data_IF_238524913204
#
_entry.id   IF_238524913204
#
_cell.length_a   1.000
_cell.length_b   1.000
_cell.length_c   1.000
_cell.angle_alpha   90.00
_cell.angle_beta   90.00
_cell.angle_gamma   90.00
#
_symmetry.space_group_name_H-M   'P 1'
#
loop_
_entity.id
_entity.type
_entity.pdbx_description
1 polymer ?
#
# COMPACT_ATOMS: atom_id res chain seq x y z
N UNK A 1 58.09 65.09 -1.15
CA UNK A 1 57.33 65.18 -0.48
C UNK A 1 56.10 65.28 -1.09
N UNK A 2 55.28 65.21 -1.25
CA UNK A 2 54.34 64.69 -0.29
C UNK A 2 52.76 64.06 -1.34
N UNK A 3 52.25 62.93 -0.69
CA UNK A 3 50.87 62.52 -0.94
C UNK A 3 50.16 61.71 -2.18
N UNK A 4 50.45 60.43 -1.29
CA UNK A 4 49.57 58.81 -1.67
C UNK A 4 48.08 59.75 -2.29
N UNK A 5 47.46 59.17 -3.12
CA UNK A 5 45.95 59.17 -3.26
C UNK A 5 45.85 57.49 -4.14
N UNK A 6 45.75 56.61 -2.72
CA UNK A 6 44.98 55.26 -3.40
C UNK A 6 43.41 55.17 -3.88
N UNK A 7 43.66 55.15 -4.95
CA UNK A 7 42.01 55.35 -4.94
C UNK A 7 42.09 53.79 -5.86
N UNK A 8 41.45 52.98 -4.47
CA UNK A 8 40.53 51.26 -4.38
C UNK A 8 39.55 51.99 -4.78
N UNK A 9 38.70 51.67 -6.13
CA UNK A 9 37.37 51.77 -6.56
C UNK A 9 37.40 50.07 -6.63
N UNK A 10 36.89 49.81 -5.34
CA UNK A 10 36.50 48.21 -4.91
C UNK A 10 34.98 48.73 -5.20
N UNK A 11 34.17 48.53 -5.97
CA UNK A 11 32.69 48.49 -6.12
C UNK A 11 32.13 46.89 -5.99
N UNK A 12 31.62 47.30 -4.44
CA UNK A 12 31.12 46.08 -3.71
C UNK A 12 29.82 46.43 -4.47
N UNK A 13 29.27 45.16 -5.28
CA UNK A 13 27.98 45.28 -5.51
C UNK A 13 27.23 44.96 -4.82
N UNK A 14 26.67 45.59 -3.97
CA UNK A 14 25.27 45.34 -2.96
C UNK A 14 24.31 45.01 -3.27
N UNK A 15 24.48 43.34 -3.84
CA UNK A 15 23.13 42.52 -3.88
C UNK A 15 22.11 43.13 -2.94
N UNK A 16 21.18 43.60 -3.21
CA UNK A 16 19.72 44.13 -2.61
C UNK A 16 19.41 42.88 -2.08
N UNK A 17 19.03 42.98 -1.29
CA UNK A 17 18.83 42.18 -0.31
C UNK A 17 16.79 42.11 -0.42
N UNK A 18 16.43 40.99 -1.12
CA UNK A 18 15.22 40.82 -1.76
C UNK A 18 14.10 41.24 -0.34
N UNK A 19 13.53 42.47 -0.57
CA UNK A 19 12.45 43.06 0.63
C UNK A 19 11.62 42.18 1.14
N UNK A 20 11.46 41.90 2.64
CA UNK A 20 11.03 40.97 2.92
C UNK A 20 9.79 40.27 2.66
N UNK A 21 8.69 41.02 1.93
CA UNK A 21 7.51 40.96 1.41
C UNK A 21 8.18 39.82 -0.09
N UNK A 22 9.02 39.99 -0.52
CA UNK A 22 9.65 39.35 -2.03
C UNK A 22 10.11 37.96 -1.93
N UNK A 23 10.36 37.97 -0.85
CA UNK A 23 11.07 37.06 0.14
C UNK A 23 10.32 35.64 0.63
N UNK A 24 9.34 36.28 1.56
CA UNK A 24 7.78 35.46 1.60
C UNK A 24 7.38 35.44 0.27
N UNK A 25 7.08 35.81 -0.35
CA UNK A 25 6.54 35.34 -2.18
C UNK A 25 7.04 34.41 -2.53
N UNK A 26 8.42 34.50 -2.93
CA UNK A 26 8.90 33.28 -2.90
C UNK A 26 9.33 31.88 -2.33
N UNK A 27 9.34 32.43 -1.10
CA UNK A 27 9.08 30.80 -0.06
C UNK A 27 7.38 30.61 -0.27
N UNK A 28 6.23 31.37 0.04
CA UNK A 28 4.82 30.88 -0.89
C UNK A 28 5.46 30.22 -1.76
N UNK A 29 5.51 30.30 -3.17
CA UNK A 29 5.80 30.27 -4.46
C UNK A 29 6.23 28.54 -4.27
N UNK A 30 7.20 28.32 -3.94
CA UNK A 30 8.04 27.23 -3.75
C UNK A 30 7.49 26.14 -2.78
N UNK A 31 6.89 26.55 -1.52
CA UNK A 31 5.63 25.79 -0.87
C UNK A 31 4.53 25.48 -1.93
N UNK A 32 3.73 26.07 -2.31
CA UNK A 32 2.57 26.16 -2.93
C UNK A 32 3.27 25.17 -4.40
N UNK A 33 4.00 24.89 -5.22
CA UNK A 33 4.56 24.24 -5.93
C UNK A 33 5.36 22.68 -5.75
N UNK A 34 5.89 22.57 -4.53
CA UNK A 34 6.09 21.39 -3.81
C UNK A 34 4.94 20.95 -3.12
N UNK A 35 3.64 21.37 -2.88
CA UNK A 35 2.60 20.76 -2.19
C UNK A 35 1.93 20.24 -3.33
N UNK A 36 1.68 21.01 -4.40
CA UNK A 36 1.21 20.90 -6.14
C UNK A 36 1.87 19.21 -6.36
N UNK A 37 3.23 19.51 -6.61
CA UNK A 37 3.58 18.42 -6.83
C UNK A 37 3.12 17.12 -6.24
N UNK A 38 4.01 17.23 -4.81
CA UNK A 38 3.37 15.84 -4.38
C UNK A 38 1.70 15.49 -3.98
N UNK A 39 1.07 16.65 -4.16
CA UNK A 39 -0.66 16.05 -4.22
C UNK A 39 -0.80 15.21 -5.59
N UNK A 40 -0.12 15.88 -6.80
CA UNK A 40 0.02 15.15 -7.93
C UNK A 40 0.90 13.86 -8.32
N UNK A 41 1.95 13.56 -6.97
CA UNK A 41 2.34 12.33 -7.12
C UNK A 41 1.45 11.25 -6.15
N UNK A 42 0.86 12.06 -4.88
CA UNK A 42 0.21 11.06 -4.04
C UNK A 42 -1.01 10.46 -4.80
N UNK A 43 -1.78 11.18 -5.68
CA UNK A 43 -2.51 11.02 -6.36
C UNK A 43 -2.25 9.92 -7.27
N UNK A 44 -1.67 9.73 -8.17
CA UNK A 44 -1.43 9.54 -9.92
C UNK A 44 -0.23 8.35 -9.60
N UNK A 45 0.54 8.07 -8.62
CA UNK A 45 1.59 7.22 -9.03
C UNK A 45 1.78 6.39 -7.41
N UNK A 46 2.31 7.04 -6.04
CA UNK A 46 2.20 6.30 -4.86
C UNK A 46 1.51 7.40 -3.81
N UNK A 47 0.87 5.78 -2.58
CA UNK A 47 0.46 6.27 -1.64
C UNK A 47 1.25 5.43 -0.47
N UNK A 48 2.06 6.35 0.44
CA UNK A 48 2.38 5.74 1.65
C UNK A 48 1.29 5.15 2.36
N UNK A 49 1.14 3.83 2.98
CA UNK A 49 0.47 3.27 3.95
C UNK A 49 1.37 2.24 5.00
N UNK A 50 1.34 2.48 6.36
CA UNK A 50 1.89 1.22 6.95
C UNK A 50 0.54 0.39 8.10
N UNK A 51 0.91 -0.89 7.93
CA UNK A 51 0.71 -1.96 8.35
C UNK A 51 -0.12 -2.04 9.51
N UNK A 52 -1.34 -1.79 9.96
CA UNK A 52 -1.66 -1.60 11.16
C UNK A 52 -2.16 -3.06 11.88
N UNK A 53 -1.92 -4.11 11.08
CA UNK A 53 -2.44 -5.37 11.59
C UNK A 53 -1.87 -6.39 11.33
N UNK A 54 -1.84 -7.82 11.65
CA UNK A 54 -0.67 -8.32 10.95
C UNK A 54 -1.37 -9.69 10.44
N UNK A 55 -2.62 -9.47 9.80
CA UNK A 55 -3.69 -10.62 9.08
C UNK A 55 -2.98 -11.06 7.50
N UNK A 56 -1.65 -10.28 7.42
CA UNK A 56 -0.99 -11.29 6.09
C UNK A 56 0.80 -11.41 6.99
N UNK A 57 0.62 -11.29 7.71
CA UNK A 57 2.12 -12.08 8.49
C UNK A 57 1.98 -14.13 8.02
N UNK A 58 3.41 -14.06 7.52
CA UNK A 58 4.44 -13.86 7.15
C UNK A 58 4.83 -12.80 6.61
N UNK A 59 4.23 -11.94 5.43
CA UNK A 59 4.75 -11.78 4.50
C UNK A 59 4.64 -10.33 4.71
N UNK A 60 3.47 -9.61 5.14
CA UNK A 60 3.59 -8.32 5.74
C UNK A 60 3.70 -8.02 7.31
N UNK A 61 4.57 -7.56 8.05
CA UNK A 61 4.55 -6.99 9.51
C UNK A 61 4.14 -6.21 10.13
N UNK A 62 3.31 -6.01 11.44
CA UNK A 62 2.95 -5.07 11.74
C UNK A 62 3.88 -3.91 11.95
N UNK A 63 3.55 -2.66 11.50
CA UNK A 63 4.32 -1.37 11.28
C UNK A 63 5.02 -1.36 10.60
N UNK A 64 5.18 -2.04 9.65
CA UNK A 64 5.85 -1.88 8.16
C UNK A 64 5.10 -0.86 7.20
N UNK A 65 5.88 -0.20 6.79
CA UNK A 65 5.90 0.71 5.72
C UNK A 65 6.21 0.72 4.01
N UNK A 66 4.79 0.50 3.53
CA UNK A 66 4.73 0.45 2.25
C UNK A 66 4.24 1.69 1.13
N UNK A 67 4.66 1.75 -0.52
CA UNK A 67 4.29 2.72 -1.30
C UNK A 67 3.46 1.60 -2.21
N UNK A 68 2.03 1.95 -2.04
CA UNK A 68 1.21 1.51 -3.30
C UNK A 68 1.00 1.90 -4.48
N UNK A 69 1.66 1.49 -5.48
CA UNK A 69 0.80 2.13 -7.11
C UNK A 69 -0.44 2.09 -7.53
N UNK A 70 -0.84 3.53 -7.29
CA UNK A 70 -2.31 3.94 -7.70
C UNK A 70 -3.27 3.64 -9.03
N UNK A 71 -2.05 3.20 -9.92
CA UNK A 71 -2.05 2.81 -11.24
C UNK A 71 -2.50 1.93 -11.66
N UNK A 72 -2.09 0.64 -10.71
CA UNK A 72 -1.94 -1.08 -11.00
C UNK A 72 -3.54 -1.72 -11.71
N UNK A 73 -4.42 -0.60 -11.07
CA UNK A 73 -5.61 -1.48 -11.18
C UNK A 73 -6.46 -0.09 -11.88
N UNK A 74 -5.95 0.79 -12.40
CA UNK A 74 -6.76 1.90 -12.60
C UNK A 74 -7.04 3.05 -11.95
N UNK A 75 -7.78 4.14 -12.02
CA UNK A 75 -8.34 5.08 -10.83
C UNK A 75 -9.46 4.89 -10.58
N UNK A 76 -10.19 4.92 -9.83
CA UNK A 76 -11.41 5.39 -8.89
C UNK A 76 -11.58 6.63 -8.30
N UNK A 77 -13.41 6.61 -8.25
CA UNK A 77 -13.40 7.65 -6.99
C UNK A 77 -12.22 7.68 -5.84
N UNK A 78 -11.90 7.04 -5.39
CA UNK A 78 -11.09 6.40 -4.31
C UNK A 78 -9.58 7.06 -4.35
N UNK A 79 -9.49 7.19 -5.71
CA UNK A 79 -7.87 7.40 -6.16
C UNK A 79 -7.56 8.64 -5.69
N UNK A 80 -8.20 9.79 -5.33
CA UNK A 80 -8.31 11.25 -5.40
C UNK A 80 -8.10 11.79 -4.05
N UNK A 81 -7.67 12.60 -3.29
CA UNK A 81 -7.42 13.39 -2.15
C UNK A 81 -8.75 14.00 -2.13
N UNK A 82 -9.50 13.60 -0.70
CA UNK A 82 -10.93 14.30 -0.62
C UNK A 82 -11.79 13.91 -1.77
N UNK A 83 -11.42 12.82 -2.28
CA UNK A 83 -12.68 12.36 -2.84
C UNK A 83 -14.20 12.33 -2.45
N UNK A 84 -14.28 12.59 -0.99
CA UNK A 84 -15.47 12.15 -0.02
C UNK A 84 -16.13 13.53 -0.34
N UNK A 85 -14.83 14.86 -0.57
CA UNK A 85 -16.05 16.13 -1.02
C UNK A 85 -15.81 16.25 -2.14
N UNK A 86 -15.58 15.56 -3.08
CA UNK A 86 -16.16 15.61 -4.77
C UNK A 86 -17.24 15.27 -5.11
N UNK A 87 -18.47 15.80 -5.86
CA UNK A 87 -19.90 15.11 -5.99
C UNK A 87 -19.11 14.24 -7.21
N UNK A 88 -18.53 13.09 -7.33
CA UNK A 88 -18.38 12.70 -8.19
C UNK A 88 -19.04 11.80 -7.93
N UNK A 89 -20.01 11.27 -8.68
CA UNK A 89 -20.71 9.73 -9.15
C UNK A 89 -20.35 8.77 -10.27
N UNK A 90 -18.73 8.98 -10.45
CA UNK A 90 -18.10 8.19 -11.63
C UNK A 90 -18.06 6.50 -10.76
N UNK A 91 -18.88 5.67 -11.43
CA UNK A 91 -18.93 4.26 -11.34
C UNK A 91 -17.96 3.86 -12.55
N UNK A 92 -17.01 2.97 -11.70
CA UNK A 92 -15.57 2.51 -12.44
C UNK A 92 -14.44 2.66 -12.17
N UNK A 93 -13.81 2.35 -12.97
CA UNK A 93 -12.49 2.90 -12.81
C UNK A 93 -11.86 2.98 -14.48
N UNK A 94 -11.03 4.34 -14.61
CA UNK A 94 -10.54 4.94 -15.73
C UNK A 94 -9.09 3.61 -15.83
N UNK A 95 -8.96 3.39 -16.84
CA UNK A 95 -7.68 2.12 -17.51
C UNK A 95 -7.59 1.09 -16.64
N UNK A 96 -8.88 0.45 -15.93
CA UNK A 96 -8.91 -0.32 -15.18
C UNK A 96 -8.47 -1.61 -15.90
N UNK A 97 -7.57 -2.32 -14.73
CA UNK A 97 -7.12 -3.49 -15.16
C UNK A 97 -7.08 -4.15 -14.26
N UNK A 98 -7.81 -5.57 -14.66
CA UNK A 98 -7.78 -6.75 -13.79
C UNK A 98 -6.57 -7.44 -12.87
N UNK A 99 -7.35 -7.39 -11.11
CA UNK A 99 -6.10 -8.00 -10.54
C UNK A 99 -5.42 -9.42 -11.09
N UNK A 100 -4.09 -9.39 -10.76
CA UNK A 100 -3.46 -11.31 -11.04
C UNK A 100 -3.73 -11.78 -9.55
N UNK A 101 -3.99 -13.13 -9.93
CA UNK A 101 -3.77 -14.19 -8.21
C UNK A 101 -2.60 -13.87 -7.76
N UNK A 102 -3.15 -13.70 -6.78
CA UNK A 102 -1.56 -13.98 -5.79
C UNK A 102 -1.45 -12.11 -5.40
N UNK A 103 -1.48 -10.99 -6.18
CA UNK A 103 -1.55 -9.34 -5.63
C UNK A 103 -2.17 -9.77 -4.80
N UNK A 104 -1.13 -8.66 -4.24
CA UNK A 104 -1.74 -7.67 -2.62
C UNK A 104 -1.99 -6.59 -2.74
N UNK A 105 -3.58 -6.56 -2.49
CA UNK A 105 -4.21 -5.14 -2.99
C UNK A 105 -4.63 -4.37 -1.85
N UNK A 106 -4.76 -2.85 -1.59
CA UNK A 106 -5.38 -1.79 -1.09
C UNK A 106 -6.68 -1.90 -1.72
N UNK A 107 -7.88 -1.92 -1.04
CA UNK A 107 -8.86 -1.84 -1.38
C UNK A 107 -9.92 -0.99 0.01
N UNK A 108 -11.03 -0.11 -0.48
CA UNK A 108 -12.17 0.36 1.14
C UNK A 108 -12.85 -1.22 1.16
N UNK A 109 -13.30 -0.89 2.53
CA UNK A 109 -14.27 -2.00 2.79
C UNK A 109 -15.46 -1.75 2.47
N UNK A 110 -16.50 -2.75 1.23
CA UNK A 110 -17.59 -1.98 0.77
C UNK A 110 -18.55 -2.15 1.67
N UNK A 111 -18.42 -2.35 2.87
CA UNK A 111 -19.56 -2.50 3.58
C UNK A 111 -19.37 -0.69 4.41
N UNK A 112 -18.29 -0.29 4.27
CA UNK A 112 -18.07 1.10 5.04
C UNK A 112 -17.39 2.07 4.09
N UNK A 113 -16.78 2.12 3.20
CA UNK A 113 -16.06 2.57 2.04
C UNK A 113 -15.02 3.65 2.89
N UNK A 114 -14.52 3.51 4.32
CA UNK A 114 -14.06 4.41 4.73
C UNK A 114 -12.65 3.65 5.31
N UNK A 115 -12.41 1.74 5.57
CA UNK A 115 -11.14 1.42 6.16
C UNK A 115 -10.72 0.88 4.98
N UNK A 116 -9.53 1.12 4.98
CA UNK A 116 -8.44 0.54 3.78
C UNK A 116 -7.81 -1.33 4.81
N UNK A 117 -8.16 -1.68 3.26
CA UNK A 117 -8.00 -3.60 3.74
C UNK A 117 -6.87 -3.96 3.10
N UNK A 118 -5.72 -4.14 3.27
CA UNK A 118 -4.99 -4.86 2.34
C UNK A 118 -4.87 -6.35 2.42
N UNK A 119 -5.14 -6.64 1.32
CA UNK A 119 -5.58 -8.47 1.50
C UNK A 119 -4.35 -8.99 -0.25
N UNK A 120 -4.09 -10.34 0.15
CA UNK A 120 -3.90 -11.39 -1.10
C UNK A 120 -5.24 -11.53 -2.11
N UNK A 121 -5.00 -11.21 -3.40
CA UNK A 121 -6.13 -11.65 -3.92
C UNK A 121 -5.94 -13.32 -4.32
N UNK A 122 -6.79 -14.10 -3.85
CA UNK A 122 -7.39 -15.24 -3.93
C UNK A 122 -8.22 -15.86 -5.20
N UNK A 123 -9.29 -15.27 -5.19
CA UNK A 123 -10.23 -15.75 -6.00
C UNK A 123 -10.51 -14.23 -7.06
N UNK A 124 -10.70 -14.64 -8.23
CA UNK A 124 -11.15 -13.74 -9.68
C UNK A 124 -12.55 -13.89 -9.86
N UNK A 125 -12.94 -12.81 -10.58
CA UNK A 125 -14.34 -13.07 -11.29
C UNK A 125 -14.52 -14.27 -11.90
N UNK A 126 -15.86 -14.88 -10.84
CA UNK A 126 -15.97 -16.37 -12.04
C UNK A 126 -15.29 -17.63 -11.02
N UNK A 127 -14.57 -17.47 -9.93
CA UNK A 127 -14.04 -18.45 -9.53
C UNK A 127 -14.65 -18.99 -8.67
N UNK A 128 -14.73 -20.13 -8.13
CA UNK A 128 -15.16 -20.74 -7.07
C UNK A 128 -14.07 -21.52 -5.66
N UNK A 129 -14.41 -20.54 -4.28
CA UNK A 129 -13.43 -20.73 -3.57
C UNK A 129 -13.89 -21.26 -1.78
N UNK A 130 -13.08 -22.48 -2.08
CA UNK A 130 -13.94 -22.82 -0.60
C UNK A 130 -12.45 -23.38 -0.08
N UNK A 131 -12.60 -23.00 1.79
CA UNK A 131 -11.71 -24.47 2.57
C UNK A 131 -12.07 -25.14 3.09
N UNK A 132 -11.45 -26.06 2.61
CA UNK A 132 -11.70 -27.34 3.11
C UNK A 132 -10.58 -28.45 4.56
N UNK A 133 -10.65 -28.63 5.36
CA UNK A 133 -9.81 -29.00 6.22
C UNK A 133 -8.75 -28.42 6.37
N UNK A 134 -8.78 -26.89 6.54
CA UNK A 134 -7.57 -26.04 6.28
C UNK A 134 -6.96 -26.11 4.61
N UNK A 135 -7.59 -26.52 3.70
CA UNK A 135 -6.48 -26.30 2.49
C UNK A 135 -7.52 -25.57 1.55
N UNK A 136 -7.03 -24.59 1.05
CA UNK A 136 -7.34 -23.96 -0.02
C UNK A 136 -7.63 -24.40 -1.42
N UNK A 137 -9.02 -24.42 -1.57
CA UNK A 137 -9.80 -25.14 -2.92
C UNK A 137 -10.09 -23.74 -3.81
N UNK A 138 -9.35 -23.86 -5.37
CA UNK A 138 -9.87 -23.07 -6.46
C UNK A 138 -10.42 -23.98 -7.44
N UNK A 139 -12.14 -23.65 -7.96
CA UNK A 139 -12.53 -24.42 -8.95
C UNK A 139 -12.36 -25.95 -8.60
N UNK A 140 -12.63 -26.27 -7.25
CA UNK A 140 -12.43 -27.57 -7.00
C UNK A 140 -11.30 -28.51 -6.70
N UNK A 141 -10.40 -27.87 -7.07
CA UNK A 141 -8.76 -28.31 -6.68
C UNK A 141 -8.03 -27.51 -5.90
N UNK A 142 -7.50 -28.66 -5.29
CA UNK A 142 -6.47 -28.32 -3.35
C UNK A 142 -5.58 -27.29 -4.27
N UNK A 143 -5.39 -26.21 -3.73
CA UNK A 143 -4.04 -25.51 -3.81
C UNK A 143 -2.81 -26.64 -3.14
N UNK A 144 -1.62 -26.34 -3.87
CA UNK A 144 -0.63 -27.24 -3.12
C UNK A 144 0.06 -26.62 -2.22
N UNK A 145 -0.23 -26.81 -0.81
CA UNK A 145 0.43 -26.62 0.78
C UNK A 145 1.81 -27.57 1.18
N UNK A 146 2.84 -27.17 0.99
CA UNK A 146 3.68 -27.62 1.27
C UNK A 146 4.05 -27.27 2.31
N UNK A 147 4.49 -28.23 3.61
CA UNK A 147 4.95 -27.21 5.07
C UNK A 147 6.71 -27.30 4.71
N UNK A 148 7.16 -26.49 5.48
CA UNK A 148 8.58 -25.60 5.75
C UNK A 148 8.71 -25.71 7.28
N UNK A 149 9.91 -25.01 7.13
CA UNK A 149 10.25 -24.51 9.05
C UNK A 149 9.36 -23.69 9.52
N UNK A 150 9.01 -24.25 10.47
CA UNK A 150 8.04 -23.35 11.62
C UNK A 150 8.45 -21.85 11.58
N UNK A 151 7.27 -21.04 11.52
CA UNK A 151 7.47 -19.66 11.72
C UNK A 151 7.49 -19.26 13.08
N UNK A 152 8.43 -18.32 13.60
CA UNK A 152 8.40 -17.88 14.83
C UNK A 152 7.39 -16.11 15.23
N UNK A 153 6.39 -16.64 15.88
CA UNK A 153 6.02 -15.29 16.13
C UNK A 153 5.19 -15.44 17.19
N UNK A 154 4.60 -14.17 17.91
CA UNK A 154 4.01 -14.11 19.16
C UNK A 154 2.53 -13.92 19.25
N UNK A 155 2.75 -15.03 19.96
CA UNK A 155 1.18 -14.91 20.47
C UNK A 155 0.18 -13.96 20.79
N UNK A 156 -1.38 -14.32 21.31
CA UNK A 156 -1.89 -13.19 22.07
C UNK A 156 -1.46 -13.04 23.10
N UNK A 157 -0.96 -13.47 23.93
CA UNK A 157 -0.32 -13.07 25.18
C UNK A 157 0.34 -12.44 25.11
N UNK A 158 2.12 -12.15 23.89
CA UNK A 158 2.60 -11.45 24.18
C UNK A 158 4.15 -12.75 23.68
N UNK A 159 3.80 -13.85 23.97
CA UNK A 159 4.36 -14.42 24.56
C UNK A 159 5.48 -15.14 22.65
N UNK A 160 6.75 -15.47 23.06
CA UNK A 160 6.84 -16.48 21.77
C UNK A 160 6.74 -17.51 21.10
N UNK A 161 6.47 -17.43 19.91
CA UNK A 161 5.70 -19.52 19.97
C UNK A 161 6.47 -19.58 18.48
N UNK A 162 6.24 -21.03 18.05
CA UNK A 162 6.63 -21.79 16.86
C UNK A 162 5.22 -21.59 15.93
N UNK A 163 4.77 -21.94 14.93
CA UNK A 163 3.71 -22.24 14.44
C UNK A 163 3.90 -22.96 12.97
N UNK A 164 3.28 -23.98 12.50
CA UNK A 164 3.25 -24.63 11.53
C UNK A 164 3.28 -23.28 10.12
N UNK A 165 4.38 -23.65 9.58
CA UNK A 165 4.39 -22.38 7.95
C UNK A 165 4.29 -23.31 6.70
N UNK A 166 3.73 -22.80 5.71
CA UNK A 166 3.29 -23.35 4.24
C UNK A 166 3.66 -22.67 3.01
N UNK A 167 4.43 -23.17 1.90
CA UNK A 167 4.41 -22.80 0.99
C UNK A 167 3.02 -23.00 0.25
N UNK A 168 2.07 -22.23 -0.40
CA UNK A 168 1.24 -22.26 -0.90
C UNK A 168 1.10 -21.77 -2.22
N UNK A 169 1.06 -22.87 -3.60
CA UNK A 169 1.35 -22.63 -4.66
C UNK A 169 -0.58 -22.36 -5.73
N UNK A 170 -0.54 -21.00 -6.11
CA UNK A 170 -1.39 -20.74 -6.22
C UNK A 170 -1.79 -21.23 -8.09
N UNK A 171 -2.82 -21.40 -8.85
CA UNK A 171 -3.06 -21.82 -9.94
C UNK A 171 -2.06 -21.08 -11.06
N UNK A 172 -1.76 -20.08 -10.72
CA UNK A 172 -0.70 -19.42 -11.75
C UNK A 172 0.63 -19.39 -11.42
N UNK A 173 1.19 -20.23 -10.27
CA UNK A 173 2.41 -20.73 -10.18
C UNK A 173 2.58 -19.63 -9.25
N UNK A 174 2.59 -18.55 -9.13
CA UNK A 174 2.65 -17.67 -7.88
C UNK A 174 2.61 -18.70 -6.26
N UNK A 175 3.83 -18.61 -5.55
CA UNK A 175 3.87 -19.07 -4.57
C UNK A 175 3.73 -18.30 -3.46
N UNK A 176 3.36 -18.36 -2.49
CA UNK A 176 3.24 -17.23 -0.97
C UNK A 176 3.23 -18.32 -0.03
N UNK A 177 3.77 -17.76 1.45
CA UNK A 177 3.78 -18.00 2.89
C UNK A 177 2.36 -18.20 3.02
N UNK A 178 2.07 -19.29 4.28
CA UNK A 178 0.92 -18.62 5.23
C UNK A 178 1.36 -19.26 6.57
N UNK A 179 0.59 -19.32 7.62
CA UNK A 179 1.07 -19.84 9.11
C UNK A 179 -0.43 -20.33 9.41
N UNK A 180 -0.28 -21.57 10.34
CA UNK A 180 -1.57 -22.04 10.91
C UNK A 180 -0.94 -21.91 12.23
N UNK A 181 -2.00 -21.08 13.12
CA UNK A 181 -1.80 -21.04 14.34
C UNK A 181 -2.69 -22.09 15.32
N UNK A 182 -3.72 -21.90 14.81
CA UNK A 182 -5.18 -23.07 15.41
C UNK A 182 -5.68 -24.14 14.57
N UNK A 183 -4.51 -24.66 14.13
CA UNK A 183 -4.79 -26.31 13.00
C UNK A 183 -5.72 -26.46 12.19
N UNK A 184 -6.12 -27.22 11.28
CA UNK A 184 -6.71 -27.40 10.28
C UNK A 184 -8.27 -27.82 10.16
N UNK A 185 -9.00 -27.94 11.54
CA UNK A 185 -10.27 -28.19 11.56
C UNK A 185 -11.03 -27.27 12.93
N UNK A 186 -10.64 -25.79 12.40
CA UNK A 186 -10.81 -24.92 13.13
C UNK A 186 -12.35 -24.36 12.42
N UNK A 187 -13.11 -23.62 12.92
CA UNK A 187 -14.37 -23.22 11.94
C UNK A 187 -14.30 -22.67 10.71
N UNK A 188 -13.01 -22.02 10.23
CA UNK A 188 -12.71 -21.02 9.27
C UNK A 188 -12.18 -22.04 8.22
N UNK A 189 -11.84 -22.97 8.65
CA UNK A 189 -10.85 -24.06 7.95
C UNK A 189 -12.05 -24.95 6.93
N UNK A 190 -13.18 -24.71 7.35
CA UNK A 190 -14.65 -25.90 6.80
C UNK A 190 -15.07 -24.51 5.94
N UNK A 191 -15.17 -23.83 4.90
CA UNK A 191 -16.20 -22.70 4.51
C UNK A 191 -17.38 -23.57 3.53
N UNK A 192 -18.07 -22.71 2.98
CA UNK A 192 -19.30 -22.98 2.59
C UNK A 192 -18.37 -22.45 1.56
N UNK A 193 -19.29 -23.23 -0.26
CA UNK A 193 -18.36 -23.00 -1.45
C UNK A 193 -18.96 -21.33 -1.32
N UNK A 194 -17.93 -20.61 -1.68
CA UNK A 194 -18.21 -18.89 -1.97
C UNK A 194 -17.91 -18.70 -3.82
N UNK A 195 -18.41 -18.41 -4.80
CA UNK A 195 -18.44 -17.60 -5.92
C UNK A 195 -18.37 -16.57 -6.05
N UNK A 196 -17.00 -15.68 -6.83
CA UNK A 196 -16.61 -14.55 -6.95
C UNK A 196 -17.24 -13.95 -7.87
#
# INVERSE_FOLDING_TARGET
>A
MERARLDRDGKHEVRAQPGTWASIRETLKVGIQALLIALVVRTLLFQPFNIPSGSLIPTLLIGDYLFVSKYSYGYSKYSLPLSEYLPTKAEGRIWAAEPKRGDIAVFKLPKDNATDYIKRVIGLPGDKIQMIDGVLNINGKAVKRERIADYETIDPYGQATKVPQYNETLPNGVVHHTIERDGDNGFWDKTELYTV
#
